data_IF_615255063171
#
_entry.id   IF_615255063171
#
_cell.length_a   1.000
_cell.length_b   1.000
_cell.length_c   1.000
_cell.angle_alpha   90.00
_cell.angle_beta   90.00
_cell.angle_gamma   90.00
#
_symmetry.space_group_name_H-M   'P 1'
#
loop_
_entity.id
_entity.type
_entity.pdbx_description
1 polymer ?
#
# COMPACT_ATOMS: atom_id res chain seq x y z
N UNK A 1 -7.67 -24.06 10.42
CA UNK A 1 -6.11 -23.12 10.07
C UNK A 1 -5.53 -23.30 11.25
N UNK A 2 -4.48 -23.41 11.49
CA UNK A 2 -3.81 -23.62 13.28
C UNK A 2 -3.29 -22.20 13.29
N UNK A 3 -3.12 -21.37 12.30
CA UNK A 3 -2.71 -20.08 12.79
C UNK A 3 -3.18 -18.66 12.34
N UNK A 4 -3.30 -17.77 12.39
CA UNK A 4 -4.02 -16.61 12.80
C UNK A 4 -3.58 -15.89 10.76
N UNK A 5 -4.68 -15.97 10.40
CA UNK A 5 -4.43 -15.46 8.89
C UNK A 5 -5.62 -14.03 8.43
N UNK A 6 -4.48 -13.06 7.90
CA UNK A 6 -5.25 -11.86 7.72
C UNK A 6 -5.45 -11.53 6.21
N UNK A 7 -7.01 -11.30 5.75
CA UNK A 7 -7.27 -11.15 4.92
C UNK A 7 -7.62 -9.25 3.61
N UNK A 8 -6.78 -8.99 3.11
CA UNK A 8 -7.30 -7.94 1.98
C UNK A 8 -7.30 -7.73 0.97
N UNK A 9 -8.40 -7.06 0.63
CA UNK A 9 -8.67 -6.99 -1.27
C UNK A 9 -7.45 -7.10 -1.74
N UNK A 10 -7.71 -7.62 -2.88
CA UNK A 10 -6.56 -7.85 -3.88
C UNK A 10 -6.73 -6.84 -4.88
N UNK A 11 -5.31 -5.59 -4.77
CA UNK A 11 -5.61 -4.60 -5.53
C UNK A 11 -4.97 -4.53 -6.85
N UNK A 12 -5.59 -4.35 -8.15
CA UNK A 12 -4.89 -4.12 -9.57
C UNK A 12 -4.48 -2.89 -9.72
N UNK A 13 -3.04 -2.83 -9.19
CA UNK A 13 -2.42 -1.82 -9.51
C UNK A 13 -0.91 -2.19 -9.58
N UNK A 14 0.16 -1.08 -9.11
CA UNK A 14 1.65 -0.93 -9.65
C UNK A 14 2.31 -0.83 -7.96
N UNK A 15 3.17 -2.38 -7.70
CA UNK A 15 3.64 -2.07 -6.25
C UNK A 15 4.66 -0.51 -6.32
N UNK A 16 4.73 -0.37 -5.04
CA UNK A 16 5.42 0.86 -4.28
C UNK A 16 5.72 1.00 -3.49
N UNK A 17 7.37 0.84 -2.94
CA UNK A 17 7.57 0.80 -1.44
C UNK A 17 8.32 1.70 -1.35
N UNK A 18 7.39 2.69 -0.42
CA UNK A 18 8.16 4.45 0.08
C UNK A 18 9.22 3.93 1.30
N UNK A 19 10.65 5.07 1.22
CA UNK A 19 11.15 4.99 2.53
C UNK A 19 12.24 6.07 2.00
N UNK A 20 13.19 6.43 3.45
CA UNK A 20 14.17 7.85 3.04
C UNK A 20 15.28 7.08 1.60
N UNK A 21 15.34 7.65 0.95
CA UNK A 21 16.40 7.75 0.12
C UNK A 21 18.07 8.10 1.09
N UNK A 22 18.91 7.64 0.46
CA UNK A 22 20.82 7.72 0.89
C UNK A 22 20.27 9.56 1.12
N UNK A 23 20.13 10.23 0.22
CA UNK A 23 19.84 11.77 0.16
C UNK A 23 19.02 12.40 1.54
N UNK A 24 18.37 11.32 2.10
CA UNK A 24 17.47 11.84 2.87
C UNK A 24 16.25 11.97 2.56
N UNK A 25 16.00 12.50 1.08
CA UNK A 25 14.49 12.58 0.70
C UNK A 25 13.63 11.10 0.52
N UNK A 26 12.35 11.43 0.51
CA UNK A 26 11.42 10.31 0.28
C UNK A 26 11.59 9.80 -0.90
N UNK A 27 11.51 8.68 -0.94
CA UNK A 27 11.35 7.93 -2.30
C UNK A 27 10.45 7.03 -2.61
N UNK A 28 10.42 6.69 -3.66
CA UNK A 28 9.41 5.63 -4.18
C UNK A 28 9.81 4.73 -5.21
N UNK A 29 9.89 3.40 -5.04
CA UNK A 29 10.66 2.48 -5.75
C UNK A 29 9.28 1.48 -6.23
N UNK A 30 9.48 1.12 -7.67
CA UNK A 30 8.76 -0.15 -8.11
C UNK A 30 9.28 -1.19 -7.10
N UNK A 31 8.76 -3.03 -7.81
CA UNK A 31 9.62 -3.86 -7.68
C UNK A 31 10.18 -4.15 -8.10
N UNK A 32 11.17 -3.71 -9.22
CA UNK A 32 12.11 -3.98 -9.87
C UNK A 32 13.53 -2.81 -9.26
N UNK A 33 13.18 -1.92 -8.23
CA UNK A 33 14.10 -1.16 -7.78
C UNK A 33 14.30 0.66 -8.65
N UNK A 34 13.02 0.67 -9.26
CA UNK A 34 12.92 1.90 -10.13
C UNK A 34 11.93 2.79 -9.86
N UNK A 35 12.82 3.72 -9.36
CA UNK A 35 12.00 5.11 -9.04
C UNK A 35 11.06 5.64 -9.89
N UNK A 36 9.69 5.78 -9.24
CA UNK A 36 8.81 6.52 -9.26
C UNK A 36 8.67 7.92 -9.42
N UNK A 37 9.00 8.63 -10.67
CA UNK A 37 9.09 9.99 -10.99
C UNK A 37 7.67 10.71 -10.82
N UNK A 38 6.47 10.02 -10.62
CA UNK A 38 5.38 11.34 -11.49
C UNK A 38 4.56 10.72 -9.93
N UNK A 39 4.77 11.00 -8.60
CA UNK A 39 3.57 10.52 -7.43
C UNK A 39 4.16 11.67 -6.17
N UNK A 40 4.86 12.94 -6.86
CA UNK A 40 5.27 13.99 -5.82
C UNK A 40 4.07 14.18 -4.64
N UNK A 41 3.30 14.48 -4.69
CA UNK A 41 1.83 14.74 -4.02
C UNK A 41 1.72 13.10 -3.19
N UNK A 42 2.13 11.80 -3.27
CA UNK A 42 1.95 10.91 -2.64
C UNK A 42 3.52 11.47 -1.50
N UNK A 43 4.53 11.96 -2.17
CA UNK A 43 5.92 12.11 -1.11
C UNK A 43 5.80 12.68 -0.39
N UNK A 44 5.37 14.05 -0.74
CA UNK A 44 4.69 15.25 0.33
C UNK A 44 3.86 15.05 1.00
N UNK A 45 2.73 14.28 0.84
CA UNK A 45 2.06 13.79 1.59
C UNK A 45 2.32 13.06 2.89
N UNK A 46 3.44 12.02 2.59
CA UNK A 46 3.92 10.83 3.53
C UNK A 46 5.25 11.80 4.32
N UNK A 47 5.77 12.86 3.66
CA UNK A 47 7.03 13.38 4.39
C UNK A 47 6.86 13.54 5.87
N UNK A 48 5.80 13.88 6.74
CA UNK A 48 6.20 14.16 7.91
C UNK A 48 5.80 12.74 8.70
N UNK A 49 5.11 11.70 8.10
CA UNK A 49 5.59 10.58 8.59
C UNK A 49 6.87 10.05 8.71
N UNK A 50 7.60 10.36 7.68
CA UNK A 50 9.32 10.23 7.98
C UNK A 50 9.81 11.22 8.30
N UNK A 51 9.53 12.15 9.03
CA UNK A 51 10.13 13.23 9.76
C UNK A 51 9.97 12.56 11.29
N UNK A 52 9.23 11.88 11.77
CA UNK A 52 8.67 11.34 12.72
C UNK A 52 9.62 9.66 13.08
N UNK A 53 9.30 9.16 11.88
CA UNK A 53 10.47 7.70 11.86
C UNK A 53 11.02 7.31 10.43
N UNK A 54 12.30 7.75 10.12
CA UNK A 54 13.37 8.24 9.08
C UNK A 54 13.20 6.35 8.49
N UNK A 55 12.98 5.30 9.69
CA UNK A 55 13.38 3.98 9.59
C UNK A 55 11.97 3.75 8.67
N UNK A 56 11.15 4.01 8.78
CA UNK A 56 9.52 3.62 7.74
C UNK A 56 10.04 3.05 6.65
N UNK A 57 9.28 2.08 6.33
CA UNK A 57 9.39 1.20 5.13
C UNK A 57 8.31 0.60 4.70
N UNK A 58 7.22 1.84 4.00
CA UNK A 58 5.69 1.50 3.33
C UNK A 58 5.65 0.90 2.85
N UNK A 59 5.15 -0.66 2.33
CA UNK A 59 4.34 -1.69 1.39
C UNK A 59 3.23 -1.44 0.82
N UNK A 60 2.89 -0.65 -0.25
CA UNK A 60 1.97 -0.84 -1.44
C UNK A 60 1.62 -0.78 -2.62
N UNK A 61 0.37 -0.26 -2.90
CA UNK A 61 0.04 -0.34 -4.41
C UNK A 61 -0.58 1.12 -4.57
N UNK A 62 0.39 1.92 -5.85
CA UNK A 62 -0.60 2.74 -6.54
C UNK A 62 -1.79 1.65 -7.58
N UNK A 63 -2.80 3.06 -6.67
CA UNK A 63 -4.28 2.38 -7.48
C UNK A 63 -5.20 3.57 -7.20
N UNK A 64 -6.16 3.60 -7.58
CA UNK A 64 -7.14 4.06 -7.42
C UNK A 64 -8.54 3.11 -8.01
N UNK A 65 -9.91 2.72 -6.31
CA UNK A 65 -10.90 2.17 -7.17
C UNK A 65 -11.68 2.89 -8.16
N UNK A 66 -12.06 3.78 -8.14
CA UNK A 66 -12.74 4.46 -8.85
C UNK A 66 -12.05 4.25 -10.55
N UNK A 67 -11.13 3.88 -10.71
CA UNK A 67 -10.54 3.75 -12.00
C UNK A 67 -10.05 2.29 -11.87
N UNK A 68 -10.68 1.38 -11.33
CA UNK A 68 -10.29 -0.46 -11.10
C UNK A 68 -10.64 -1.02 -12.99
N UNK A 69 -11.18 -0.32 -13.58
CA UNK A 69 -11.86 -0.39 -15.03
C UNK A 69 -11.07 -0.06 -15.90
N UNK A 70 -10.01 0.77 -15.25
CA UNK A 70 -8.91 0.98 -16.33
C UNK A 70 -7.23 1.59 -15.61
N UNK A 71 -7.01 0.27 -15.61
CA UNK A 71 -5.71 0.19 -15.20
C UNK A 71 -4.64 1.01 -15.72
N UNK A 72 -4.80 0.70 -16.91
CA UNK A 72 -3.62 1.21 -17.78
C UNK A 72 -3.50 2.93 -17.72
N UNK A 73 -4.55 3.45 -17.11
CA UNK A 73 -4.67 5.21 -17.10
C UNK A 73 -3.57 5.52 -16.00
N UNK A 74 -3.60 4.56 -14.87
CA UNK A 74 -2.92 4.68 -13.76
C UNK A 74 -1.55 4.24 -14.41
N UNK A 75 -1.06 3.46 -14.95
CA UNK A 75 0.12 2.49 -15.12
C UNK A 75 0.67 4.00 -16.09
N UNK A 76 -0.08 4.57 -17.21
CA UNK A 76 0.39 5.14 -17.94
C UNK A 76 0.92 6.78 -17.00
N UNK A 77 0.26 7.15 -16.46
CA UNK A 77 0.57 8.56 -15.11
C UNK A 77 1.90 7.75 -14.63
N UNK A 78 1.82 6.87 -13.92
CA UNK A 78 2.67 6.18 -12.76
C UNK A 78 4.61 6.05 -13.83
N UNK A 79 4.05 5.75 -14.93
CA UNK A 79 5.30 4.97 -15.82
C UNK A 79 5.76 6.49 -16.33
N UNK A 80 5.80 7.21 -16.21
CA UNK A 80 6.53 9.31 -16.66
C UNK A 80 7.96 9.04 -16.02
N UNK A 81 8.45 9.17 -17.16
CA UNK A 81 10.36 9.41 -16.29
C UNK A 81 10.47 10.70 -16.60
N UNK A 82 9.82 11.59 -17.52
CA UNK A 82 9.96 12.73 -17.45
C UNK A 82 8.53 13.71 -17.68
N UNK A 83 7.93 13.76 -16.14
CA UNK A 83 6.70 13.91 -16.62
C UNK A 83 6.38 15.73 -16.81
N UNK A 84 4.80 15.84 -17.40
CA UNK A 84 5.39 17.41 -17.68
C UNK A 84 4.29 18.12 -16.42
N UNK A 85 3.87 19.24 -16.37
CA UNK A 85 3.07 19.75 -15.41
C UNK A 85 1.78 19.08 -15.38
N UNK A 86 1.36 18.99 -16.43
CA UNK A 86 -0.31 18.59 -16.62
C UNK A 86 0.14 17.03 -16.40
N UNK A 87 1.05 16.36 -16.77
CA UNK A 87 1.51 14.76 -15.81
C UNK A 87 1.40 14.54 -14.51
N UNK A 88 1.67 15.65 -13.89
CA UNK A 88 1.96 16.00 -12.33
C UNK A 88 0.55 15.92 -11.46
N UNK A 89 0.10 17.07 -12.58
CA UNK A 89 -1.40 17.37 -11.94
C UNK A 89 -2.66 16.49 -12.23
N UNK A 90 -2.50 15.43 -13.07
CA UNK A 90 -3.20 14.32 -13.62
C UNK A 90 -2.74 13.21 -12.51
N UNK A 91 -1.87 13.31 -12.42
CA UNK A 91 -1.20 12.11 -11.24
C UNK A 91 -1.90 12.70 -9.81
N UNK A 92 -1.49 13.76 -9.47
CA UNK A 92 -2.12 14.02 -8.06
C UNK A 92 -3.72 13.72 -7.77
N UNK A 93 -4.37 14.60 -9.18
CA UNK A 93 -6.05 14.26 -9.10
C UNK A 93 -6.04 12.41 -9.15
N UNK A 94 -5.31 11.50 -9.51
CA UNK A 94 -6.01 9.95 -10.02
C UNK A 94 -5.22 9.30 -9.22
N UNK A 95 -3.86 9.46 -8.69
CA UNK A 95 -3.09 8.25 -8.12
C UNK A 95 -3.08 8.50 -7.26
N UNK A 96 -3.50 7.01 -6.11
CA UNK A 96 -3.55 7.09 -4.83
C UNK A 96 -2.08 5.86 -4.27
N UNK A 97 -1.25 5.87 -3.44
CA UNK A 97 -0.79 4.92 -2.86
C UNK A 97 -1.73 4.56 -1.17
N UNK A 98 -2.21 3.23 -1.87
CA UNK A 98 -2.70 2.38 -0.86
C UNK A 98 -2.00 1.39 -0.07
N UNK A 99 -1.54 1.29 1.29
CA UNK A 99 -0.45 0.98 2.07
C UNK A 99 -0.83 -0.55 2.66
N UNK A 100 -0.63 -1.38 2.42
CA UNK A 100 -0.88 -2.89 3.17
C UNK A 100 0.06 -3.60 3.53
N UNK A 101 1.35 -3.00 3.82
CA UNK A 101 2.25 -3.71 4.97
C UNK A 101 3.09 -2.57 5.04
N UNK A 102 4.07 -2.71 6.20
CA UNK A 102 5.27 -2.04 6.62
C UNK A 102 6.56 -3.27 6.96
N UNK A 103 7.18 -2.88 5.69
CA UNK A 103 8.65 -4.11 5.25
C UNK A 103 9.81 -4.03 6.67
N UNK A 104 9.18 -4.29 7.64
CA UNK A 104 9.87 -5.01 8.55
C UNK A 104 9.84 -6.23 9.40
N UNK A 105 11.56 -6.88 9.13
CA UNK A 105 11.61 -8.01 9.07
C UNK A 105 11.73 -9.07 10.61
N UNK A 106 11.53 -8.16 11.58
CA UNK A 106 11.91 -8.74 12.88
C UNK A 106 10.09 -9.09 13.77
N UNK A 107 9.02 -8.19 13.29
CA UNK A 107 7.81 -8.35 13.67
C UNK A 107 7.08 -9.26 12.63
N UNK A 108 5.78 -9.99 13.36
CA UNK A 108 4.67 -10.96 12.88
C UNK A 108 3.68 -9.39 12.40
N UNK A 109 3.18 -9.69 10.86
CA UNK A 109 2.38 -9.29 10.16
C UNK A 109 1.16 -8.34 11.47
N UNK A 110 1.07 -9.45 12.78
CA UNK A 110 0.22 -8.22 13.45
C UNK A 110 0.67 -6.96 14.16
N UNK A 111 1.44 -7.35 14.37
CA UNK A 111 2.64 -6.30 15.27
C UNK A 111 3.26 -5.41 13.96
N UNK A 112 3.39 -5.61 12.92
CA UNK A 112 3.45 -4.20 11.72
C UNK A 112 2.11 -3.88 11.52
N UNK A 113 1.27 -4.25 11.36
CA UNK A 113 -0.36 -3.97 11.56
C UNK A 113 -0.71 -2.75 12.70
N UNK A 114 -0.25 -3.10 13.84
CA UNK A 114 -0.47 -2.33 14.99
C UNK A 114 0.13 -0.90 14.82
N UNK A 115 1.93 -1.45 14.49
CA UNK A 115 2.57 -0.02 14.21
C UNK A 115 1.98 0.64 12.97
N UNK A 116 1.79 0.15 11.78
CA UNK A 116 0.93 1.34 10.69
C UNK A 116 -0.49 1.63 11.08
N UNK A 117 -1.27 1.43 12.05
CA UNK A 117 -2.42 1.92 13.01
C UNK A 117 -2.11 3.02 13.87
N UNK A 118 -1.19 2.42 14.82
CA UNK A 118 -0.42 3.59 15.42
C UNK A 118 0.21 4.86 14.88
N UNK A 119 1.15 4.81 13.64
CA UNK A 119 1.55 5.56 13.21
C UNK A 119 0.12 6.18 12.14
N UNK A 120 -0.86 5.93 11.83
CA UNK A 120 -1.68 6.44 11.41
C UNK A 120 -2.58 7.37 12.37
N UNK A 121 -3.06 6.96 13.52
CA UNK A 121 -3.17 7.63 14.54
C UNK A 121 -2.24 9.06 15.29
N UNK A 122 -1.06 8.56 15.49
CA UNK A 122 -0.59 10.23 15.74
C UNK A 122 -0.15 11.04 14.28
N UNK A 123 -0.03 10.53 13.17
CA UNK A 123 -0.74 11.65 12.04
C UNK A 123 -2.05 12.18 12.44
N UNK A 124 -2.96 11.64 12.51
CA UNK A 124 -4.28 11.64 12.69
C UNK A 124 -4.49 13.17 14.02
N UNK A 125 -3.23 13.23 15.12
CA UNK A 125 -3.44 13.53 16.53
C UNK A 125 -2.45 15.01 16.32
N UNK A 126 -1.71 15.02 14.78
CA UNK A 126 -0.88 15.90 15.01
C UNK A 126 -1.29 17.03 13.90
N UNK A 127 -2.76 16.86 13.46
CA UNK A 127 -2.91 17.48 12.29
C UNK A 127 -1.92 17.32 10.92
N UNK A 128 -1.21 16.88 11.35
CA UNK A 128 -0.32 16.65 9.63
C UNK A 128 -1.50 15.51 8.61
N UNK A 129 -2.39 16.27 8.01
CA UNK A 129 -3.34 16.27 6.87
C UNK A 129 -3.23 15.05 6.74
N UNK A 130 -4.38 13.79 8.02
CA UNK A 130 -5.08 12.98 7.74
C UNK A 130 -5.64 12.30 7.06
N UNK A 131 -6.62 12.91 6.47
CA UNK A 131 -7.15 12.47 5.27
C UNK A 131 -6.37 13.28 3.98
N UNK A 132 -5.62 12.89 3.86
CA UNK A 132 -5.09 12.59 2.27
C UNK A 132 -5.68 11.88 1.38
N UNK A 133 -5.97 12.59 0.69
CA UNK A 133 -7.00 11.76 -0.44
C UNK A 133 -6.39 10.85 -1.45
N UNK A 134 -4.68 11.09 -1.06
CA UNK A 134 -3.78 10.20 -1.62
C UNK A 134 -3.60 8.72 -1.04
N UNK A 135 -3.35 9.06 0.00
CA UNK A 135 -2.49 7.95 0.82
C UNK A 135 -3.81 7.54 1.40
N UNK A 136 -3.82 6.10 1.42
CA UNK A 136 -5.03 5.12 1.51
C UNK A 136 -4.27 4.18 2.69
N UNK A 137 -5.09 3.52 3.69
CA UNK A 137 -4.76 1.74 4.27
C UNK A 137 -5.60 0.80 3.73
N UNK A 138 -5.07 -0.48 3.45
CA UNK A 138 -5.73 -1.61 3.03
C UNK A 138 -6.65 -1.75 3.91
N UNK A 139 -7.75 -2.14 3.69
CA UNK A 139 -8.46 -2.78 4.86
C UNK A 139 -8.18 -4.21 4.97
N UNK A 140 -7.80 -4.57 6.45
CA UNK A 140 -6.68 -5.82 6.77
C UNK A 140 -8.42 -6.24 7.82
N UNK A 141 -8.97 -7.65 7.54
CA UNK A 141 -9.41 -8.21 8.28
C UNK A 141 -8.89 -9.31 8.99
N UNK A 142 -8.90 -10.10 10.35
CA UNK A 142 -8.44 -11.07 10.69
C UNK A 142 -9.69 -11.93 10.40
N UNK A 143 -9.52 -13.56 9.91
CA UNK A 143 -10.29 -14.07 9.67
C UNK A 143 -10.27 -15.81 9.70
N UNK A 144 -10.41 -16.69 9.94
CA UNK A 144 -10.96 -17.92 10.28
C UNK A 144 -10.69 -18.41 8.99
N UNK A 145 -10.97 -20.28 8.51
CA UNK A 145 -11.31 -20.36 7.39
C UNK A 145 -12.37 -20.29 6.85
N UNK A 146 -13.34 -20.53 7.62
CA UNK A 146 -15.09 -20.94 7.67
C UNK A 146 -15.22 -19.00 6.84
N UNK A 147 -14.28 -17.96 7.94
CA UNK A 147 -15.05 -16.79 7.12
C UNK A 147 -14.28 -16.18 6.03
N UNK A 148 -13.07 -16.56 5.16
CA UNK A 148 -12.04 -16.24 4.34
C UNK A 148 -13.20 -16.65 3.32
N UNK A 149 -14.26 -17.53 3.12
CA UNK A 149 -15.03 -17.29 1.79
C UNK A 149 -15.88 -15.81 1.74
N UNK A 150 -16.33 -16.15 2.60
CA UNK A 150 -17.34 -15.22 2.84
C UNK A 150 -16.31 -13.43 2.77
N UNK A 151 -15.43 -13.16 3.31
CA UNK A 151 -14.56 -12.12 3.33
C UNK A 151 -14.24 -11.65 1.65
N UNK A 152 -13.44 -13.01 0.83
CA UNK A 152 -13.00 -13.31 -0.37
C UNK A 152 -14.17 -12.68 -1.11
N UNK A 153 -16.00 -13.24 -0.67
CA UNK A 153 -16.70 -12.84 -1.57
C UNK A 153 -17.31 -10.96 -1.43
N UNK A 154 -17.23 -10.55 -0.18
CA UNK A 154 -17.05 -9.34 -0.16
C UNK A 154 -16.66 -8.22 -0.93
N UNK A 155 -14.99 -9.01 -1.12
CA UNK A 155 -14.01 -8.25 -2.20
C UNK A 155 -14.48 -8.14 -3.41
N UNK A 156 -14.79 -9.24 -3.72
CA UNK A 156 -15.07 -9.97 -5.34
C UNK A 156 -16.72 -8.41 -5.81
N UNK A 157 -17.66 -8.60 -4.82
CA UNK A 157 -18.88 -7.91 -4.56
C UNK A 157 -18.30 -6.45 -4.66
N UNK A 158 -17.50 -5.99 -4.17
CA UNK A 158 -16.12 -4.54 -3.79
C UNK A 158 -16.08 -4.04 -5.35
N UNK A 159 -15.76 -5.00 -6.05
CA UNK A 159 -15.05 -5.04 -7.33
C UNK A 159 -13.34 -5.17 -7.34
N UNK A 160 -13.31 -5.69 -6.13
CA UNK A 160 -11.69 -6.33 -5.89
C UNK A 160 -11.49 -7.17 -7.19
N UNK A 161 -9.96 -7.56 -7.59
CA UNK A 161 -9.75 -8.48 -8.35
C UNK A 161 -9.55 -9.95 -7.81
N UNK A 162 -9.89 -10.19 -6.50
CA UNK A 162 -9.59 -11.29 -5.44
C UNK A 162 -9.38 -10.76 -3.78
N UNK A 163 -8.72 -10.98 -3.60
CA UNK A 163 -8.07 -11.41 -2.03
C UNK A 163 -6.75 -11.80 -1.83
N UNK A 164 -5.93 -11.33 -0.78
CA UNK A 164 -4.69 -11.66 -0.29
C UNK A 164 -4.79 -12.10 1.07
N UNK A 165 -4.12 -13.47 0.81
CA UNK A 165 -4.24 -13.67 2.41
C UNK A 165 -2.56 -13.81 3.28
N UNK A 166 -2.61 -13.22 3.63
CA UNK A 166 -1.32 -13.15 4.62
C UNK A 166 -1.09 -14.04 6.06
N UNK A 167 -0.60 -14.75 6.35
CA UNK A 167 0.06 -15.42 7.74
C UNK A 167 0.35 -14.57 8.64
N UNK A 168 0.48 -14.67 10.06
CA UNK A 168 1.16 -13.91 10.93
C UNK A 168 2.58 -14.62 11.04
N UNK A 169 3.60 -14.03 10.01
CA UNK A 169 4.44 -13.98 10.10
C UNK A 169 5.59 -13.16 9.47
N UNK A 170 7.21 -12.82 9.99
CA UNK A 170 7.81 -11.75 9.61
C UNK A 170 7.67 -11.61 8.03
N UNK A 171 8.49 -10.02 7.89
CA UNK A 171 7.76 -10.07 6.55
C UNK A 171 8.87 -10.41 5.61
N UNK A 172 8.91 -10.85 4.75
CA UNK A 172 9.82 -11.49 3.41
C UNK A 172 9.79 -10.41 2.32
N UNK A 173 11.26 -10.37 2.30
CA UNK A 173 11.76 -9.61 1.02
C UNK A 173 11.47 -10.70 -0.40
N UNK A 174 11.03 -11.32 -0.51
CA UNK A 174 11.60 -12.55 -1.90
C UNK A 174 9.56 -12.95 -1.80
N UNK A 175 9.17 -13.88 -2.77
CA UNK A 175 8.17 -14.49 -2.67
C UNK A 175 8.23 -15.36 -1.64
N UNK A 176 7.48 -16.02 -0.74
CA UNK A 176 6.87 -16.93 0.35
C UNK A 176 5.62 -17.56 0.24
N UNK A 177 5.23 -18.53 0.92
CA UNK A 177 4.39 -18.85 0.98
C UNK A 177 3.16 -18.17 2.55
N UNK A 178 3.80 -17.54 2.82
CA UNK A 178 3.28 -16.23 3.86
C UNK A 178 2.61 -15.39 3.67
N UNK A 179 2.27 -15.23 2.05
CA UNK A 179 0.98 -14.15 1.39
C UNK A 179 0.78 -15.25 -0.07
N UNK A 180 -0.23 -15.72 0.02
CA UNK A 180 -1.44 -16.03 -0.91
C UNK A 180 -2.20 -15.51 -1.43
N UNK A 181 -2.47 -15.62 -2.77
CA UNK A 181 -2.96 -15.24 -3.66
C UNK A 181 -4.48 -15.95 -3.68
N UNK A 182 -5.82 -14.99 -3.25
CA UNK A 182 -6.90 -16.10 -3.88
C UNK A 182 -7.82 -15.44 -5.07
N UNK A 183 -7.72 -15.59 -6.09
CA UNK A 183 -8.43 -15.74 -7.19
C UNK A 183 -9.67 -16.42 -7.73
N UNK A 184 -10.56 -16.50 -7.75
CA UNK A 184 -11.43 -16.76 -8.89
C UNK A 184 -10.66 -17.83 -10.08
#
# INVERSE_FOLDING_TARGET
WSERVYMQPKLDGVRCVIQLGDDGEVQAYSRTGKLWLNIAHILEDLKPSFDLNPELILDGELYNHDLRNNFNKIISLVRKTKPTDLDRSEAAELVQFHCYDYAHTDEDYSERMQILRAHHYITDLTNCTIYSKCVKYVPTTCVTEDQASIQHQLNLDEGYEGSILRLDKPYACRRSYNLQKFKD
#
